data_IF_954147915144
#
_entry.id   IF_954147915144
#
_cell.length_a   1.000
_cell.length_b   1.000
_cell.length_c   1.000
_cell.angle_alpha   90.00
_cell.angle_beta   90.00
_cell.angle_gamma   90.00
#
_symmetry.space_group_name_H-M   'P 1'
#
loop_
_entity.id
_entity.type
_entity.pdbx_description
1 polymer ?
#
# COMPACT_ATOMS: atom_id res chain seq x y z
N UNK A 1 -19.11 -4.87 6.05
CA UNK A 1 -19.27 -6.11 5.44
C UNK A 1 -18.41 -6.34 4.12
N UNK A 2 -18.94 -5.66 3.20
CA UNK A 2 -17.50 -5.56 2.32
C UNK A 2 -16.17 -5.66 2.00
N UNK A 3 -15.44 -4.95 2.87
CA UNK A 3 -14.25 -5.04 3.44
C UNK A 3 -13.78 -5.75 3.94
N UNK A 4 -13.95 -6.18 4.62
CA UNK A 4 -13.54 -7.27 5.65
C UNK A 4 -13.91 -9.00 5.36
N UNK A 5 -14.99 -9.11 4.63
CA UNK A 5 -16.09 -10.48 4.47
C UNK A 5 -17.27 -10.08 5.62
N UNK A 6 -17.81 -10.92 5.46
CA UNK A 6 -18.65 -11.75 6.20
C UNK A 6 -18.92 -13.19 6.74
N UNK A 7 -19.44 -13.77 7.48
CA UNK A 7 -19.62 -15.33 8.13
C UNK A 7 -21.67 -15.23 8.02
N UNK A 8 -21.47 -16.26 6.64
CA UNK A 8 -22.87 -16.51 6.81
C UNK A 8 -23.06 -17.64 8.11
N UNK A 9 -24.10 -16.68 9.03
CA UNK A 9 -24.31 -17.14 10.10
C UNK A 9 -25.55 -18.40 10.04
N UNK A 10 -26.60 -18.61 8.99
CA UNK A 10 -28.00 -19.47 8.62
C UNK A 10 -27.00 -20.87 7.94
N UNK A 11 -25.97 -20.49 7.33
CA UNK A 11 -25.20 -21.78 7.27
C UNK A 11 -24.70 -22.43 8.13
N UNK A 12 -23.91 -21.63 9.13
CA UNK A 12 -23.83 -21.99 10.73
C UNK A 12 -24.22 -22.77 11.27
N UNK A 13 -26.08 -22.45 11.30
CA UNK A 13 -26.67 -22.74 12.01
C UNK A 13 -27.19 -23.82 11.56
N UNK A 14 -27.68 -24.11 10.56
CA UNK A 14 -28.19 -25.08 9.60
C UNK A 14 -27.44 -26.60 9.19
N UNK A 15 -26.30 -26.05 8.92
CA UNK A 15 -24.91 -27.51 8.91
C UNK A 15 -23.88 -27.42 9.69
N UNK A 16 -24.00 -26.75 10.59
CA UNK A 16 -22.93 -26.69 11.30
C UNK A 16 -21.66 -25.97 11.19
N UNK A 17 -21.75 -25.75 10.12
CA UNK A 17 -19.77 -24.85 9.30
C UNK A 17 -20.60 -23.69 9.24
N UNK A 18 -19.59 -22.91 9.75
CA UNK A 18 -18.92 -21.39 9.36
C UNK A 18 -18.68 -20.91 7.77
N UNK A 19 -19.75 -20.67 7.40
CA UNK A 19 -19.36 -20.16 5.75
C UNK A 19 -19.11 -18.78 5.35
N UNK A 20 -17.58 -18.40 5.27
CA UNK A 20 -17.08 -17.34 5.33
C UNK A 20 -16.98 -16.62 3.45
N UNK A 21 -17.72 -15.57 3.32
CA UNK A 21 -17.76 -15.00 2.35
C UNK A 21 -16.85 -13.88 2.09
N UNK A 22 -15.88 -14.30 0.97
CA UNK A 22 -14.66 -13.15 1.23
C UNK A 22 -14.57 -11.48 0.54
N UNK A 23 -13.94 -10.48 1.27
CA UNK A 23 -14.55 -9.09 1.45
C UNK A 23 -13.22 -8.87 0.02
N UNK A 24 -13.11 -7.48 0.33
CA UNK A 24 -11.96 -6.77 -0.94
C UNK A 24 -10.74 -7.23 0.18
N UNK A 25 -10.39 -7.28 1.29
CA UNK A 25 -9.53 -7.39 2.38
C UNK A 25 -8.78 -8.85 1.60
N UNK A 26 -9.70 -9.77 1.40
CA UNK A 26 -9.23 -11.42 1.04
C UNK A 26 -9.14 -11.21 -0.57
N UNK A 27 -9.26 -10.89 -1.34
CA UNK A 27 -9.32 -10.57 -2.86
C UNK A 27 -7.70 -9.39 -3.16
N UNK A 28 -7.51 -8.77 -2.25
CA UNK A 28 -6.43 -8.37 -2.42
C UNK A 28 -5.30 -8.74 -1.69
N UNK A 29 -4.86 -10.05 -1.26
CA UNK A 29 -4.30 -10.83 -1.13
C UNK A 29 -3.13 -10.87 -2.06
N UNK A 30 -1.94 -10.91 -1.90
CA UNK A 30 -0.66 -11.28 -2.11
C UNK A 30 -0.32 -9.59 -3.93
N UNK A 31 -1.52 -8.91 -3.86
CA UNK A 31 -1.49 -7.97 -4.97
C UNK A 31 -1.44 -6.29 -3.82
N UNK A 32 -1.99 -5.56 -4.31
CA UNK A 32 -1.82 -3.81 -4.37
C UNK A 32 -3.55 -4.09 -3.94
N UNK A 33 -3.79 -2.96 -2.90
CA UNK A 33 -4.78 -2.72 -2.65
C UNK A 33 -4.78 -0.89 -2.69
N UNK A 34 -5.63 -0.32 -3.97
CA UNK A 34 -5.45 0.58 -3.92
C UNK A 34 -7.10 2.00 -3.30
N UNK A 35 -6.88 3.19 -2.99
CA UNK A 35 -7.97 3.48 -1.82
C UNK A 35 -7.65 5.23 -2.14
N UNK A 36 -8.96 5.32 -3.29
CA UNK A 36 -8.73 7.12 -3.71
C UNK A 36 -9.15 7.45 -2.58
N UNK A 37 -8.83 8.98 -2.20
CA UNK A 37 -9.15 9.80 -0.98
C UNK A 37 -9.70 8.92 0.16
N UNK A 38 -8.28 8.71 0.74
CA UNK A 38 -8.48 7.86 1.73
C UNK A 38 -8.38 8.63 3.13
N UNK A 39 -8.71 9.96 2.80
CA UNK A 39 -8.55 10.86 3.63
C UNK A 39 -10.39 11.44 4.21
N UNK A 40 -10.89 10.93 2.96
CA UNK A 40 -12.74 10.82 3.23
C UNK A 40 -13.26 9.57 4.07
N UNK A 41 -12.60 8.85 4.18
CA UNK A 41 -12.81 7.67 4.71
C UNK A 41 -12.80 7.50 6.40
N UNK A 42 -14.20 6.52 6.57
CA UNK A 42 -13.95 7.19 8.55
C UNK A 42 -13.17 6.85 8.69
N UNK A 43 -12.59 7.10 9.86
CA UNK A 43 -11.54 7.05 10.47
C UNK A 43 -10.98 5.44 11.02
N UNK A 44 -11.77 4.57 11.41
CA UNK A 44 -12.29 3.00 11.51
C UNK A 44 -12.06 2.64 10.66
N UNK A 45 -12.23 2.95 9.20
CA UNK A 45 -12.17 1.68 8.19
C UNK A 45 -10.27 2.32 8.22
N UNK A 46 -10.22 3.36 7.88
CA UNK A 46 -8.40 3.56 7.82
C UNK A 46 -7.71 2.75 9.23
N UNK A 47 -7.95 2.92 9.62
CA UNK A 47 -7.32 2.18 11.22
C UNK A 47 -7.34 0.79 10.71
N UNK A 48 -8.62 -0.12 10.14
CA UNK A 48 -8.72 -1.02 10.30
C UNK A 48 -7.68 -1.41 9.21
N UNK A 49 -7.83 -0.99 7.85
CA UNK A 49 -7.03 -0.96 6.15
C UNK A 49 -5.38 -0.71 6.84
N UNK A 50 -5.04 0.04 7.52
CA UNK A 50 -3.67 -0.24 7.94
C UNK A 50 -2.89 -0.87 9.24
N UNK A 51 -4.09 -2.03 10.06
CA UNK A 51 -4.04 -2.55 10.87
C UNK A 51 -4.01 -4.76 9.84
N UNK A 52 -4.83 -4.58 8.99
CA UNK A 52 -4.89 -5.20 8.45
C UNK A 52 -3.22 -5.68 7.32
N UNK A 53 -3.01 -4.08 6.60
CA UNK A 53 -1.76 -3.77 5.90
C UNK A 53 -0.59 -4.29 6.19
N UNK A 54 -0.28 -4.18 8.25
CA UNK A 54 1.13 -3.97 9.08
C UNK A 54 0.59 -5.52 9.27
N UNK A 55 0.19 -5.87 9.83
CA UNK A 55 -0.06 -7.61 10.25
C UNK A 55 0.04 -8.59 9.56
N UNK A 56 -0.82 -8.37 8.21
CA UNK A 56 -0.89 -8.91 6.82
C UNK A 56 -2.30 -10.20 7.23
N UNK A 57 -3.11 -10.06 7.83
CA UNK A 57 -3.96 -10.32 8.50
C UNK A 57 -5.42 -10.01 8.81
N UNK A 58 -6.51 -10.42 8.23
CA UNK A 58 -7.72 -10.05 8.50
C UNK A 58 -8.31 -11.05 9.78
N UNK A 59 -9.18 -10.42 10.66
CA UNK A 59 -9.44 -11.03 11.66
C UNK A 59 -10.93 -10.77 11.27
N UNK A 60 -11.84 -11.86 11.42
CA UNK A 60 -13.41 -11.20 10.77
C UNK A 60 -14.16 -11.70 12.30
N UNK A 61 -15.02 -11.60 13.17
CA UNK A 61 -15.86 -12.11 14.63
C UNK A 61 -16.91 -11.18 13.78
N UNK A 62 -18.35 -12.23 14.22
CA UNK A 62 -19.38 -12.30 13.87
C UNK A 62 -20.26 -13.29 15.04
N UNK A 63 -20.55 -12.96 16.25
CA UNK A 63 -22.01 -13.48 16.87
C UNK A 63 -20.89 -14.86 17.81
N UNK A 64 -19.67 -14.53 18.10
CA UNK A 64 -19.05 -15.33 18.61
C UNK A 64 -18.01 -16.84 17.88
N UNK A 65 -17.99 -16.60 16.29
CA UNK A 65 -17.39 -16.90 15.57
C UNK A 65 -16.35 -16.14 14.95
N UNK A 66 -14.95 -16.85 15.18
CA UNK A 66 -13.97 -15.92 14.42
C UNK A 66 -13.60 -16.75 13.27
N UNK A 67 -13.18 -15.78 12.20
CA UNK A 67 -12.73 -16.22 10.82
C UNK A 67 -11.42 -15.46 10.55
N UNK A 68 -10.24 -15.86 10.51
CA UNK A 68 -9.20 -15.62 10.10
C UNK A 68 -8.49 -16.08 9.04
N UNK A 69 -8.47 -14.79 7.87
CA UNK A 69 -7.68 -15.11 6.50
C UNK A 69 -6.19 -14.50 6.23
N UNK A 70 -5.47 -14.54 5.81
CA UNK A 70 -4.37 -14.05 5.20
C UNK A 70 -5.05 -12.56 3.99
N UNK A 71 -4.28 -11.05 4.44
CA UNK A 71 -4.58 -10.76 3.48
C UNK A 71 -3.56 -9.59 3.46
N UNK A 72 -2.28 -10.28 2.73
CA UNK A 72 -1.13 -9.41 2.21
C UNK A 72 -0.84 -8.53 1.52
N UNK A 73 -1.15 -7.36 1.27
CA UNK A 73 -1.65 -6.55 -0.10
C UNK A 73 -0.27 -5.32 0.25
N UNK A 74 -0.24 -4.52 -1.02
CA UNK A 74 0.36 -2.98 -0.68
C UNK A 74 -0.66 -2.25 -0.58
N UNK A 75 -0.79 -1.25 0.22
CA UNK A 75 -1.71 -0.38 0.30
C UNK A 75 -1.33 1.11 -0.34
N UNK A 76 -1.97 1.76 -1.54
CA UNK A 76 -1.59 3.15 -2.02
C UNK A 76 -3.10 3.49 -0.99
N UNK A 77 -2.55 4.65 -0.94
CA UNK A 77 -3.64 5.95 -0.54
C UNK A 77 -3.34 6.91 -1.15
N UNK A 78 -4.66 7.51 -1.70
CA UNK A 78 -4.12 8.99 -2.37
C UNK A 78 -5.16 9.50 -1.33
N UNK A 79 -4.78 10.63 -1.11
CA UNK A 79 -5.32 12.11 -0.68
C UNK A 79 -5.53 13.65 -1.29
N UNK A 80 -6.50 14.61 -1.22
CA UNK A 80 -6.31 15.84 -1.77
C UNK A 80 -6.13 16.48 -0.64
N UNK A 81 -5.20 17.38 -0.17
CA UNK A 81 -5.29 18.25 1.31
C UNK A 81 -6.13 19.03 1.31
N UNK A 82 -6.61 19.41 -0.03
CA UNK A 82 -8.04 20.72 -0.20
C UNK A 82 -9.35 20.32 0.39
N UNK A 83 -9.68 18.47 0.92
CA UNK A 83 -10.75 17.89 0.61
C UNK A 83 -10.46 17.67 2.27
N UNK A 84 -9.35 17.48 3.03
CA UNK A 84 -9.39 17.18 4.48
C UNK A 84 -8.12 16.59 4.27
N UNK A 85 -7.52 16.78 5.94
CA UNK A 85 -6.16 15.61 6.28
C UNK A 85 -7.23 14.39 7.02
N UNK A 86 -5.54 13.87 6.50
CA UNK A 86 -5.56 12.58 7.82
C UNK A 86 -5.18 13.10 8.77
N UNK A 87 -5.56 12.01 9.96
CA UNK A 87 -5.40 12.54 11.49
C UNK A 87 -3.81 12.12 11.67
N UNK A 88 -2.75 13.12 11.94
CA UNK A 88 -1.77 12.30 12.30
C UNK A 88 -1.35 11.19 12.71
N UNK A 89 -1.91 10.70 13.73
CA UNK A 89 -1.74 9.19 13.89
C UNK A 89 -2.03 8.40 12.99
N UNK A 90 -3.19 8.10 12.10
CA UNK A 90 -3.56 7.64 10.34
C UNK A 90 -1.96 7.76 10.11
N UNK A 91 -1.93 9.04 9.33
CA UNK A 91 -0.73 9.15 8.79
C UNK A 91 0.92 9.16 9.15
N UNK A 92 1.07 8.54 10.08
CA UNK A 92 1.93 8.11 10.43
C UNK A 92 2.34 7.10 10.56
N UNK A 93 1.23 5.93 10.26
CA UNK A 93 0.98 4.39 10.10
C UNK A 93 1.43 4.03 8.46
N UNK A 94 0.54 5.26 7.95
CA UNK A 94 1.36 5.09 5.81
C UNK A 94 3.51 4.76 6.19
N UNK A 95 4.04 4.25 5.41
CA UNK A 95 4.82 3.80 5.77
C UNK A 95 6.07 5.06 4.96
N UNK A 96 5.67 5.59 3.62
CA UNK A 96 6.24 6.20 3.24
C UNK A 96 4.84 7.16 1.96
N UNK A 97 5.47 8.60 2.41
CA UNK A 97 4.59 9.54 1.53
C UNK A 97 5.11 9.94 0.31
N UNK A 98 4.55 10.54 -0.72
CA UNK A 98 4.93 11.54 -1.61
C UNK A 98 3.70 12.99 -1.94
N UNK A 99 4.48 14.03 -1.72
CA UNK A 99 4.29 14.86 -1.93
C UNK A 99 4.08 15.50 -3.45
N UNK A 100 3.04 15.41 -4.18
CA UNK A 100 3.00 15.70 -5.72
C UNK A 100 2.87 17.12 -5.61
N UNK A 101 3.83 18.03 -5.84
CA UNK A 101 4.02 19.90 -5.80
C UNK A 101 3.15 19.86 -7.89
N UNK A 102 1.95 20.87 -7.23
CA UNK A 102 0.97 21.52 -8.50
C UNK A 102 1.99 22.31 -9.71
N UNK A 103 3.02 22.21 -9.41
CA UNK A 103 4.09 22.97 -10.21
C UNK A 103 4.49 22.06 -11.39
N UNK A 104 4.30 21.32 -12.46
CA UNK A 104 4.60 21.07 -13.50
C UNK A 104 5.23 21.41 -14.59
N UNK A 105 5.84 21.77 -14.83
CA UNK A 105 6.99 22.37 -15.98
C UNK A 105 5.91 22.35 -17.52
N UNK A 106 5.75 23.15 -17.78
CA UNK A 106 5.11 23.34 -19.52
C UNK A 106 5.33 22.52 -20.25
N UNK A 107 6.35 21.98 -20.17
CA UNK A 107 6.97 21.24 -21.40
C UNK A 107 6.13 19.63 -20.98
N UNK A 108 6.52 19.29 -19.37
CA UNK A 108 5.95 17.73 -18.93
C UNK A 108 4.25 18.09 -18.65
N UNK A 109 3.69 18.99 -18.48
CA UNK A 109 2.19 19.37 -18.85
C UNK A 109 1.35 19.03 -20.47
N UNK A 110 2.96 19.39 -21.38
CA UNK A 110 2.46 18.66 -22.68
C UNK A 110 2.51 17.37 -22.89
N UNK A 111 3.48 16.72 -22.24
CA UNK A 111 3.59 15.44 -22.45
C UNK A 111 2.55 14.34 -21.77
N UNK A 112 2.12 14.92 -20.32
CA UNK A 112 1.43 14.24 -19.85
C UNK A 112 -0.17 14.41 -20.76
N UNK A 113 -1.02 15.63 -21.42
CA UNK A 113 -1.85 15.51 -21.91
C UNK A 113 -1.91 14.99 -23.51
N UNK A 114 -0.66 14.71 -24.25
CA UNK A 114 -0.17 14.08 -25.16
C UNK A 114 -0.44 12.32 -24.63
N UNK A 115 0.34 12.18 -23.80
CA UNK A 115 -0.18 10.49 -23.41
C UNK A 115 -1.76 10.51 -23.14
N UNK A 116 -1.96 11.11 -22.23
CA UNK A 116 -3.70 11.03 -22.29
C UNK A 116 -4.33 10.76 -23.64
N UNK A 117 -4.02 11.55 -24.83
CA UNK A 117 -5.20 11.53 -25.65
C UNK A 117 -4.53 10.64 -26.28
N UNK A 118 -3.63 9.95 -26.76
CA UNK A 118 -2.66 9.12 -27.20
C UNK A 118 -3.72 7.63 -27.11
N UNK A 119 -3.67 7.46 -25.38
CA UNK A 119 -4.36 6.54 -24.98
C UNK A 119 -5.97 6.29 -25.15
N UNK A 120 -6.63 7.83 -24.77
CA UNK A 120 -7.83 8.28 -25.44
C UNK A 120 -8.42 7.65 -26.40
N UNK A 121 -7.65 7.76 -27.58
CA UNK A 121 -7.51 7.17 -28.88
C UNK A 121 -7.33 5.89 -29.42
N UNK A 122 -6.49 5.62 -28.78
CA UNK A 122 -6.50 3.54 -28.87
C UNK A 122 -5.85 3.44 -27.79
N UNK A 123 -6.36 2.83 -26.16
CA UNK A 123 -5.93 2.37 -25.13
C UNK A 123 -5.02 1.15 -25.99
N UNK A 124 -5.55 0.59 -26.58
CA UNK A 124 -4.67 -0.89 -26.69
C UNK A 124 -3.35 -0.52 -27.26
N UNK A 125 -2.80 0.08 -28.37
CA UNK A 125 -2.01 0.52 -28.84
C UNK A 125 -1.05 0.56 -28.16
N UNK A 126 -1.41 2.22 -27.56
CA UNK A 126 -0.57 2.63 -26.52
C UNK A 126 -0.09 1.86 -25.42
N UNK A 127 -1.35 0.82 -25.06
CA UNK A 127 -0.54 -0.03 -23.89
C UNK A 127 0.38 -0.82 -24.62
N UNK A 128 0.42 -1.46 -25.66
CA UNK A 128 1.27 -2.43 -26.27
C UNK A 128 2.31 -1.45 -26.36
N UNK A 129 2.50 -0.11 -26.90
CA UNK A 129 3.59 0.37 -27.40
C UNK A 129 4.37 1.12 -25.88
N UNK A 130 3.86 0.82 -24.64
CA UNK A 130 4.49 1.16 -23.27
C UNK A 130 4.73 -0.64 -22.93
N UNK A 131 4.68 -2.12 -23.64
CA UNK A 131 4.82 -3.56 -22.84
C UNK A 131 6.01 -3.93 -21.73
N UNK A 132 6.82 -3.15 -23.75
CA UNK A 132 8.61 -3.95 -23.32
C UNK A 132 8.71 -2.79 -22.03
N UNK A 133 8.75 -1.43 -21.85
CA UNK A 133 8.90 -0.81 -20.68
C UNK A 133 8.29 -1.23 -19.18
N UNK A 134 6.80 -1.42 -19.21
CA UNK A 134 6.59 -2.41 -17.93
C UNK A 134 7.25 -3.73 -17.71
N UNK A 135 7.58 -4.59 -18.81
CA UNK A 135 8.36 -5.50 -18.71
C UNK A 135 9.38 -5.36 -18.07
N UNK A 136 10.23 -4.57 -18.90
CA UNK A 136 11.31 -4.25 -17.72
C UNK A 136 11.11 -3.76 -16.45
N UNK A 137 10.54 -2.85 -16.10
CA UNK A 137 10.08 -2.81 -15.04
C UNK A 137 9.98 -3.38 -13.95
N UNK A 138 8.75 -4.65 -14.38
CA UNK A 138 8.46 -5.62 -13.87
C UNK A 138 9.77 -6.73 -13.25
N UNK A 139 10.30 -6.94 -14.32
CA UNK A 139 11.68 -7.61 -14.37
C UNK A 139 12.76 -7.25 -13.15
N UNK A 140 12.83 -6.25 -12.96
CA UNK A 140 13.75 -5.59 -12.46
C UNK A 140 13.13 -5.22 -10.46
N UNK A 141 11.51 -4.98 -10.76
CA UNK A 141 11.00 -5.50 -9.02
C UNK A 141 11.15 -6.55 -8.75
N UNK A 142 11.02 -7.70 -9.76
CA UNK A 142 11.49 -9.28 -9.07
C UNK A 142 12.65 -9.41 -8.34
N UNK A 143 13.61 -9.20 -9.27
CA UNK A 143 15.16 -9.14 -9.14
C UNK A 143 15.03 -8.95 -7.76
N UNK A 144 15.25 -6.95 -7.66
CA UNK A 144 14.97 -6.49 -6.47
C UNK A 144 14.39 -7.06 -5.43
N UNK A 145 13.66 -8.00 -5.64
CA UNK A 145 12.62 -8.79 -4.25
C UNK A 145 13.50 -10.51 -4.15
N UNK A 146 14.55 -10.81 -5.06
CA UNK A 146 15.12 -11.89 -5.32
C UNK A 146 16.42 -11.39 -4.32
N UNK A 147 16.77 -9.92 -4.25
CA UNK A 147 18.24 -9.73 -3.67
C UNK A 147 17.97 -9.07 -2.47
N UNK A 148 16.67 -8.96 -1.74
CA UNK A 148 16.40 -7.99 -0.87
C UNK A 148 16.80 -9.06 0.57
N UNK A 149 16.75 -10.00 1.02
CA UNK A 149 17.07 -10.81 1.56
C UNK A 149 18.50 -10.85 2.01
N UNK A 150 19.07 -10.82 1.01
CA UNK A 150 20.67 -10.61 0.93
C UNK A 150 21.65 -9.29 1.13
N UNK A 151 20.86 -8.64 0.92
CA UNK A 151 21.03 -6.89 1.77
C UNK A 151 21.46 -6.65 2.78
N UNK A 152 22.50 -6.88 3.67
CA UNK A 152 23.34 -6.65 5.07
C UNK A 152 22.91 -5.12 5.44
N UNK A 153 22.90 -5.27 6.61
CA UNK A 153 22.86 -3.97 7.22
C UNK A 153 24.07 -3.74 7.83
N UNK A 154 24.56 -3.14 7.71
CA UNK A 154 26.09 -2.29 8.84
C UNK A 154 25.83 -1.48 9.62
N UNK A 155 26.06 -1.60 10.78
CA UNK A 155 26.18 -0.46 11.72
C UNK A 155 26.47 1.22 11.39
N UNK A 156 26.81 1.29 10.61
CA UNK A 156 27.46 2.63 10.15
C UNK A 156 25.58 3.24 9.25
N UNK A 157 25.13 2.40 8.89
CA UNK A 157 24.04 2.50 8.23
C UNK A 157 23.02 2.74 9.73
N UNK A 158 22.48 1.73 10.01
CA UNK A 158 21.62 1.55 11.27
C UNK A 158 22.57 3.05 12.06
N UNK A 159 23.25 3.61 12.62
CA UNK A 159 23.30 4.89 13.18
C UNK A 159 23.24 6.29 12.40
N UNK A 160 23.40 5.99 11.30
CA UNK A 160 22.90 6.98 10.71
C UNK A 160 21.70 7.32 10.11
N UNK A 161 20.80 6.12 10.26
CA UNK A 161 19.16 6.40 10.51
C UNK A 161 18.75 6.77 12.02
N UNK A 162 19.68 6.17 12.66
CA UNK A 162 18.81 6.92 14.28
C UNK A 162 19.52 8.10 14.75
N UNK A 163 20.57 8.31 14.13
CA UNK A 163 20.84 9.82 14.04
C UNK A 163 19.88 10.92 13.46
N UNK A 164 19.80 10.38 12.26
CA UNK A 164 18.72 11.63 11.48
C UNK A 164 17.46 11.63 11.81
N UNK A 165 16.86 10.19 12.38
CA UNK A 165 15.09 10.23 12.88
C UNK A 165 15.40 11.10 14.55
N UNK A 166 16.45 10.77 15.18
CA UNK A 166 16.65 11.69 16.32
C UNK A 166 16.74 12.97 16.03
N UNK A 167 17.36 13.69 14.92
CA UNK A 167 17.71 15.13 14.70
C UNK A 167 16.30 15.83 14.12
N UNK A 168 15.12 14.59 13.57
CA UNK A 168 14.10 15.15 12.87
C UNK A 168 13.09 15.24 14.46
N UNK A 169 13.14 14.76 15.56
CA UNK A 169 12.38 14.95 16.66
C UNK A 169 11.31 13.44 16.18
N UNK A 170 11.18 12.46 15.85
CA UNK A 170 10.37 11.69 15.42
C UNK A 170 10.21 10.99 16.71
N UNK A 171 9.00 10.95 17.02
CA UNK A 171 8.55 9.90 18.68
C UNK A 171 8.42 8.77 17.85
N UNK A 172 9.07 7.67 18.55
CA UNK A 172 8.95 6.31 18.74
C UNK A 172 10.09 5.98 17.57
N UNK A 173 9.89 4.64 17.42
CA UNK A 173 10.86 3.74 16.19
C UNK A 173 10.69 3.21 15.03
N UNK A 174 9.29 4.06 14.69
CA UNK A 174 8.38 3.18 13.30
C UNK A 174 8.91 4.27 12.22
N UNK A 175 9.46 5.18 12.37
CA UNK A 175 10.69 6.12 11.34
C UNK A 175 11.48 5.38 11.20
N UNK A 176 12.31 4.86 12.03
CA UNK A 176 13.50 4.12 11.95
C UNK A 176 13.35 2.83 11.03
N UNK A 177 12.82 2.18 11.96
CA UNK A 177 12.13 0.56 10.84
C UNK A 177 12.19 0.94 9.43
N UNK A 178 11.08 1.90 9.01
CA UNK A 178 10.50 2.07 7.99
C UNK A 178 11.75 2.30 6.85
N UNK A 179 12.03 3.65 7.50
CA UNK A 179 13.40 3.97 6.51
C UNK A 179 14.45 2.86 6.11
N UNK A 180 15.19 1.98 7.27
CA UNK A 180 15.54 1.26 6.98
C UNK A 180 15.03 -0.09 6.06
N UNK A 181 13.55 -0.53 5.63
CA UNK A 181 13.32 -1.44 5.01
C UNK A 181 13.26 -0.64 3.99
N UNK A 182 13.29 0.99 3.74
CA UNK A 182 12.97 1.44 2.65
C UNK A 182 14.60 1.63 1.77
N UNK A 183 15.56 1.97 2.90
CA UNK A 183 16.84 2.12 2.27
C UNK A 183 17.40 0.48 1.92
N UNK A 184 17.16 -0.32 2.33
CA UNK A 184 17.27 -2.03 2.19
C UNK A 184 16.59 -2.16 0.81
N UNK A 185 15.27 -1.63 -0.07
CA UNK A 185 14.44 -1.95 -0.71
C UNK A 185 15.52 -1.44 -2.15
N UNK A 186 15.69 0.27 -1.54
CA UNK A 186 16.10 0.57 -2.50
C UNK A 186 17.58 0.46 -3.16
N UNK A 187 18.46 -0.36 -1.56
CA UNK A 187 19.89 -1.11 -2.23
C UNK A 187 19.77 -2.39 -3.15
N UNK A 188 18.52 -3.12 -2.74
CA UNK A 188 18.13 -4.19 -3.68
C UNK A 188 17.81 -3.84 -5.49
N UNK A 189 17.18 -2.40 -5.35
CA UNK A 189 16.95 -1.94 -6.64
C UNK A 189 18.16 -1.29 -7.48
N UNK A 190 18.80 -1.36 -7.06
CA UNK A 190 20.10 -0.43 -7.78
C UNK A 190 20.93 -1.52 -8.08
#
# INVERSE_FOLDING_TARGET
ERLVGTLDLDAALSEGRAQFSPGVLAKANGGVLYVDEVNLLPDHLVDLLLDVAASGINLVERDGISHRHPARFVLIGTMNPEEGELRPQLLDRFGLNVALSGQTLPVERGQIIRRRLDFDSDPQGFCAQWQTRQDALRQRCEQARQLLDSIALDDQTLQTITERCFAAGVDGMRADLVWLRAARAHAAWR
#
